data_IF_685783943431
#
_entry.id   IF_685783943431
#
_cell.length_a   1.000
_cell.length_b   1.000
_cell.length_c   1.000
_cell.angle_alpha   90.00
_cell.angle_beta   90.00
_cell.angle_gamma   90.00
#
_symmetry.space_group_name_H-M   'P 1'
#
loop_
_entity.id
_entity.type
_entity.pdbx_description
1 polymer ?
#
# COMPACT_ATOMS: atom_id res chain seq x y z
N UNK A 1 -30.54 -10.83 9.99
CA UNK A 1 -31.83 -11.62 9.48
C UNK A 1 -33.08 -10.82 9.26
N UNK A 2 -33.64 -10.31 8.26
CA UNK A 2 -34.49 -9.60 8.14
C UNK A 2 -36.50 -10.47 8.43
N UNK A 3 -37.41 -10.36 8.84
CA UNK A 3 -37.96 -11.37 9.06
C UNK A 3 -39.34 -10.43 8.05
N UNK A 4 -39.80 -11.42 7.04
CA UNK A 4 -41.02 -11.23 6.60
C UNK A 4 -42.14 -11.71 7.04
N UNK A 5 -43.44 -11.21 6.71
CA UNK A 5 -44.38 -11.47 6.75
C UNK A 5 -45.54 -11.68 5.98
N UNK A 6 -45.96 -12.88 5.65
CA UNK A 6 -46.91 -13.05 4.27
C UNK A 6 -48.20 -12.78 4.98
N UNK A 7 -48.68 -11.53 4.26
CA UNK A 7 -50.50 -11.44 4.53
C UNK A 7 -51.06 -11.79 3.36
N UNK A 8 -52.23 -12.56 3.50
CA UNK A 8 -52.86 -12.90 2.11
C UNK A 8 -54.15 -11.34 2.02
N UNK A 9 -54.48 -10.96 0.64
CA UNK A 9 -55.16 -9.99 0.21
C UNK A 9 -56.49 -10.86 0.21
N UNK A 10 -57.15 -10.00 0.30
CA UNK A 10 -59.20 -10.35 -0.14
C UNK A 10 -58.62 -10.85 -1.55
N UNK A 11 -57.99 -10.31 -3.06
CA UNK A 11 -57.90 -10.98 -4.55
C UNK A 11 -57.09 -12.12 -4.48
N UNK A 12 -56.76 -12.77 -3.20
CA UNK A 12 -56.13 -14.02 -2.61
C UNK A 12 -54.39 -14.04 -2.90
N UNK A 13 -54.07 -12.66 -3.33
CA UNK A 13 -52.80 -12.49 -3.38
C UNK A 13 -52.01 -12.34 -2.16
N UNK A 14 -50.42 -13.08 -1.92
CA UNK A 14 -49.60 -13.02 -0.63
C UNK A 14 -48.67 -11.72 -0.99
N UNK A 15 -48.57 -10.87 0.09
CA UNK A 15 -47.66 -9.40 0.45
C UNK A 15 -47.10 -9.99 1.75
N UNK A 16 -45.41 -9.35 0.89
CA UNK A 16 -44.71 -9.91 1.81
C UNK A 16 -44.27 -8.15 2.72
N UNK A 17 -44.66 -8.11 3.74
CA UNK A 17 -44.38 -7.21 4.81
C UNK A 17 -43.50 -7.34 5.91
N UNK A 18 -42.77 -6.12 6.23
CA UNK A 18 -41.62 -6.07 7.33
C UNK A 18 -42.58 -5.25 8.83
N UNK A 19 -41.87 -5.90 9.46
CA UNK A 19 -42.00 -5.37 10.97
C UNK A 19 -42.46 -3.91 11.15
N UNK A 20 -41.43 -3.16 10.26
CA UNK A 20 -41.50 -2.02 9.67
C UNK A 20 -43.07 -1.12 9.27
N UNK A 21 -43.32 -1.50 8.82
CA UNK A 21 -44.54 -1.49 7.72
C UNK A 21 -46.14 -1.77 8.58
N UNK A 22 -45.97 -2.49 9.64
CA UNK A 22 -46.96 -2.86 10.93
C UNK A 22 -47.98 -1.47 11.20
N UNK A 23 -49.44 -1.73 11.07
CA UNK A 23 -50.36 -0.69 11.01
C UNK A 23 -50.47 0.50 10.11
N UNK A 24 -49.53 0.13 9.13
CA UNK A 24 -49.56 1.02 7.68
C UNK A 24 -50.15 0.32 6.64
N UNK A 25 -50.75 1.27 5.95
CA UNK A 25 -52.37 0.90 4.65
C UNK A 25 -50.96 0.75 3.27
N UNK A 26 -51.39 0.04 2.62
CA UNK A 26 -50.19 -0.18 1.39
C UNK A 26 -51.28 -0.77 0.24
N UNK A 27 -51.23 0.14 -1.28
CA UNK A 27 -51.72 -0.02 -2.27
C UNK A 27 -51.65 -1.53 -2.86
N UNK A 28 -52.74 -2.46 -2.76
CA UNK A 28 -52.97 -3.45 -3.63
C UNK A 28 -52.97 -3.39 -4.76
N UNK A 29 -52.24 -4.36 -5.82
CA UNK A 29 -52.63 -4.21 -7.39
C UNK A 29 -54.32 -4.47 -7.72
N UNK A 30 -55.18 -5.07 -6.76
CA UNK A 30 -56.49 -5.03 -6.94
C UNK A 30 -57.20 -3.53 -6.94
N UNK A 31 -56.62 -2.98 -6.38
CA UNK A 31 -57.13 -1.54 -6.43
C UNK A 31 -57.53 -1.09 -4.92
N UNK A 32 -57.67 -2.03 -4.12
CA UNK A 32 -57.75 -1.49 -2.48
C UNK A 32 -57.23 -1.16 -1.70
N UNK A 33 -57.34 -0.65 -1.07
CA UNK A 33 -55.61 -0.17 0.20
C UNK A 33 -56.32 -1.55 0.95
N UNK A 34 -54.75 -2.67 1.26
CA UNK A 34 -54.44 -3.52 2.24
C UNK A 34 -53.91 -2.76 3.35
N UNK A 35 -54.61 -2.80 4.53
CA UNK A 35 -54.44 -2.41 5.81
C UNK A 35 -53.50 -3.76 6.45
N UNK A 36 -52.18 -2.71 6.86
CA UNK A 36 -51.68 -4.10 7.46
C UNK A 36 -51.67 -4.04 8.71
N UNK A 37 -52.10 -5.24 9.25
CA UNK A 37 -52.33 -5.77 10.70
C UNK A 37 -51.40 -5.03 11.76
N UNK A 38 -51.75 -5.01 12.74
CA UNK A 38 -50.91 -4.54 13.81
C UNK A 38 -49.86 -5.88 14.19
N UNK A 39 -48.68 -4.89 15.11
CA UNK A 39 -47.74 -5.59 15.36
C UNK A 39 -47.89 -6.90 16.11
N UNK A 40 -49.11 -6.89 16.54
CA UNK A 40 -49.53 -8.25 17.43
C UNK A 40 -50.22 -9.82 16.71
N UNK A 41 -50.79 -9.55 15.66
CA UNK A 41 -52.04 -10.02 14.76
C UNK A 41 -50.59 -10.69 13.66
N UNK A 42 -49.78 -9.79 12.92
CA UNK A 42 -48.47 -10.14 12.21
C UNK A 42 -47.52 -11.02 12.73
N UNK A 43 -47.86 -11.61 14.51
CA UNK A 43 -47.17 -12.64 14.80
C UNK A 43 -47.51 -13.98 14.43
N UNK A 44 -49.15 -13.83 14.05
CA UNK A 44 -50.22 -15.50 13.54
C UNK A 44 -49.91 -15.70 12.21
N UNK A 45 -48.99 -14.81 11.59
CA UNK A 45 -48.67 -15.02 10.01
C UNK A 45 -46.97 -15.55 9.81
N UNK A 46 -47.59 -16.44 8.73
CA UNK A 46 -46.10 -17.76 8.18
C UNK A 46 -45.06 -15.80 8.09
N UNK A 47 -43.89 -16.44 8.73
CA UNK A 47 -42.47 -15.55 8.31
C UNK A 47 -41.54 -16.16 7.91
N UNK A 48 -41.52 -16.01 6.43
CA UNK A 48 -39.95 -16.05 6.13
C UNK A 48 -38.89 -15.42 6.27
N UNK A 49 -37.63 -15.98 6.78
CA UNK A 49 -36.21 -15.06 6.84
C UNK A 49 -35.56 -15.24 5.63
N UNK A 50 -35.21 -13.94 5.30
CA UNK A 50 -34.00 -13.54 4.01
C UNK A 50 -33.30 -12.97 4.34
N UNK A 51 -32.01 -13.01 4.19
CA UNK A 51 -30.69 -12.11 3.70
C UNK A 51 -31.05 -11.06 3.49
N UNK A 52 -30.86 -9.77 3.89
CA UNK A 52 -30.85 -8.90 4.15
C UNK A 52 -30.30 -7.92 3.18
N UNK A 53 -30.69 -7.60 2.00
CA UNK A 53 -30.36 -6.83 1.18
C UNK A 53 -29.49 -5.81 1.09
N UNK A 54 -30.01 -4.92 2.38
CA UNK A 54 -29.50 -3.91 2.19
C UNK A 54 -28.29 -3.60 3.52
N UNK A 55 -27.98 -4.55 4.36
CA UNK A 55 -26.70 -4.81 5.07
C UNK A 55 -25.73 -5.63 4.25
N UNK A 56 -26.10 -6.23 2.75
CA UNK A 56 -24.89 -6.54 2.10
C UNK A 56 -24.32 -5.16 1.60
N UNK A 57 -25.20 -3.98 0.74
CA UNK A 57 -24.89 -2.81 0.77
C UNK A 57 -23.58 -2.23 1.38
N UNK A 58 -23.68 -2.14 2.59
CA UNK A 58 -22.95 -1.42 3.61
C UNK A 58 -21.63 -1.91 3.75
N UNK A 59 -21.55 -3.50 3.82
CA UNK A 59 -20.08 -4.54 3.84
C UNK A 59 -19.29 -4.73 2.81
N UNK A 60 -20.18 -3.98 1.60
CA UNK A 60 -19.43 -4.66 0.18
C UNK A 60 -18.36 -3.03 -0.36
N UNK A 61 -19.02 -2.14 0.42
CA UNK A 61 -17.94 -0.97 0.23
C UNK A 61 -16.61 -0.87 0.96
N UNK A 62 -16.55 -1.63 2.13
CA UNK A 62 -15.31 -1.67 2.99
C UNK A 62 -13.95 -2.71 2.41
N UNK A 63 -14.44 -4.12 2.31
CA UNK A 63 -14.00 -4.64 1.52
C UNK A 63 -12.88 -4.50 0.77
N UNK A 64 -13.38 -3.38 -0.43
CA UNK A 64 -12.63 -3.24 -1.77
C UNK A 64 -11.47 -2.19 -1.44
N UNK A 65 -11.16 -1.20 0.08
CA UNK A 65 -10.49 -0.36 0.06
C UNK A 65 -8.55 -1.01 1.00
N UNK A 66 -9.17 -2.15 0.81
CA UNK A 66 -8.13 -2.57 1.45
C UNK A 66 -6.88 -3.13 0.80
N UNK A 67 -7.88 -3.59 -0.84
CA UNK A 67 -6.89 -4.22 -1.65
C UNK A 67 -6.30 -3.00 -2.68
N UNK A 68 -7.28 -2.17 -2.78
CA UNK A 68 -6.52 -0.68 -3.55
C UNK A 68 -5.24 0.10 -2.70
N UNK A 69 -5.56 0.33 -1.58
CA UNK A 69 -4.21 0.97 -0.63
C UNK A 69 -2.94 -0.03 -0.41
N UNK A 70 -3.12 -1.73 -0.59
CA UNK A 70 -1.73 -2.22 -0.62
C UNK A 70 -1.25 -2.41 -2.31
N UNK A 71 -1.92 -1.93 -3.28
CA UNK A 71 -0.96 -2.08 -4.24
C UNK A 71 -0.27 -0.94 -4.68
N UNK A 72 -1.00 0.09 -3.85
CA UNK A 72 -0.31 2.02 -3.81
C UNK A 72 0.83 1.52 -2.59
N UNK A 73 0.59 0.97 -1.72
CA UNK A 73 1.96 0.72 -0.92
C UNK A 73 3.10 -0.24 -1.58
N UNK A 74 3.05 -0.78 -2.47
CA UNK A 74 3.51 -1.71 -3.10
C UNK A 74 4.59 -0.82 -3.94
N UNK A 75 3.50 0.06 -4.79
CA UNK A 75 4.09 1.11 -6.28
C UNK A 75 4.90 2.25 -5.62
N UNK A 76 4.39 2.30 -3.92
CA UNK A 76 4.94 3.55 -3.57
C UNK A 76 6.85 3.15 -2.75
N UNK A 77 6.71 2.13 -2.40
CA UNK A 77 8.20 1.07 -2.05
C UNK A 77 9.14 0.57 -2.77
N UNK A 78 8.28 0.54 -4.67
CA UNK A 78 9.23 0.15 -5.53
C UNK A 78 9.44 1.90 -6.06
N UNK A 79 8.84 2.78 -6.24
CA UNK A 79 9.39 4.24 -7.07
C UNK A 79 10.41 4.67 -5.65
N UNK A 80 10.11 4.06 -4.59
CA UNK A 80 11.23 4.39 -3.28
C UNK A 80 12.52 3.53 -3.66
N UNK A 81 12.28 2.90 -4.07
CA UNK A 81 14.10 1.71 -3.99
C UNK A 81 14.41 2.70 -5.14
N UNK A 82 13.61 2.69 -6.67
CA UNK A 82 14.60 3.39 -7.81
C UNK A 82 15.12 4.86 -7.34
N UNK A 83 14.26 5.47 -6.91
CA UNK A 83 15.47 6.97 -6.58
C UNK A 83 16.47 6.62 -5.56
N UNK A 84 16.14 6.05 -4.47
CA UNK A 84 17.07 5.62 -3.91
C UNK A 84 18.80 4.74 -4.55
N UNK A 85 17.76 4.22 -5.32
CA UNK A 85 19.49 3.61 -6.16
C UNK A 85 19.77 4.44 -7.16
N UNK A 86 19.00 5.06 -7.75
CA UNK A 86 19.42 5.99 -8.94
C UNK A 86 20.34 7.06 -8.50
N UNK A 87 19.98 7.85 -7.10
CA UNK A 87 20.77 8.59 -5.73
C UNK A 87 22.11 8.22 -5.55
N UNK A 88 21.97 7.00 -5.37
CA UNK A 88 23.57 5.84 -5.05
C UNK A 88 24.50 5.78 -6.42
N UNK A 89 23.89 5.99 -7.35
CA UNK A 89 24.36 5.59 -8.38
C UNK A 89 24.82 6.66 -8.83
N UNK A 90 24.49 8.14 -8.89
CA UNK A 90 24.74 9.35 -9.55
C UNK A 90 25.80 9.79 -8.25
N UNK A 91 25.73 9.57 -6.78
CA UNK A 91 26.79 9.93 -6.06
C UNK A 91 27.82 9.04 -6.41
N UNK A 92 27.87 7.72 -6.65
CA UNK A 92 29.23 6.74 -7.12
C UNK A 92 29.25 7.50 -8.25
N UNK A 93 29.34 7.65 -9.33
CA UNK A 93 29.75 8.25 -10.63
C UNK A 93 30.41 9.69 -10.46
N UNK A 94 29.56 10.57 -9.48
CA UNK A 94 30.25 12.15 -9.44
C UNK A 94 31.37 12.15 -8.44
N UNK A 95 31.31 10.89 -7.31
CA UNK A 95 32.51 10.59 -6.71
C UNK A 95 34.27 10.72 -7.19
N UNK A 96 35.08 11.49 -6.62
CA UNK A 96 36.25 12.27 -7.34
C UNK A 96 37.20 10.72 -7.17
N UNK A 97 37.08 9.93 -8.37
CA UNK A 97 38.47 8.85 -8.55
C UNK A 97 39.39 9.54 -7.97
N UNK A 98 40.49 8.82 -6.82
CA UNK A 98 41.42 9.34 -6.30
C UNK A 98 42.35 8.83 -8.03
N UNK A 99 43.36 10.25 -7.89
CA UNK A 99 43.97 10.43 -9.20
C UNK A 99 45.42 9.33 -8.84
N UNK A 100 44.93 8.08 -9.56
CA UNK A 100 46.08 7.25 -9.13
C UNK A 100 46.94 7.57 -10.40
N UNK A 101 48.43 6.95 -10.23
CA UNK A 101 49.71 7.24 -10.65
C UNK A 101 49.49 6.74 -12.11
N UNK A 102 48.48 6.15 -12.44
CA UNK A 102 48.10 5.26 -13.76
C UNK A 102 46.92 6.07 -14.65
N UNK A 103 46.13 6.94 -13.65
CA UNK A 103 45.24 7.77 -14.64
C UNK A 103 45.90 9.29 -14.58
N UNK A 104 46.74 9.66 -14.25
CA UNK A 104 47.64 10.63 -14.02
C UNK A 104 48.22 11.00 -15.56
N UNK A 105 46.78 11.92 -16.09
CA UNK A 105 47.09 11.87 -18.00
C UNK A 105 47.80 13.01 -18.58
N UNK A 106 48.10 13.74 -17.44
CA UNK A 106 48.99 15.39 -18.06
C UNK A 106 50.43 15.07 -17.20
N UNK A 107 51.40 15.13 -17.72
CA UNK A 107 52.54 15.54 -17.62
C UNK A 107 53.12 15.94 -15.96
N UNK A 108 52.22 17.41 -16.05
CA UNK A 108 51.94 18.01 -15.07
C UNK A 108 51.77 17.88 -13.67
N UNK A 109 50.32 17.31 -13.57
CA UNK A 109 49.83 15.93 -12.63
C UNK A 109 50.92 15.24 -12.54
N UNK A 110 51.43 14.71 -13.16
CA UNK A 110 52.69 13.50 -12.37
C UNK A 110 53.73 14.26 -11.87
N UNK A 111 54.02 15.42 -12.33
CA UNK A 111 54.93 15.89 -11.59
C UNK A 111 54.71 17.34 -9.97
N UNK A 112 53.42 17.26 -10.71
CA UNK A 112 53.04 17.74 -9.30
C UNK A 112 52.63 16.78 -7.93
N UNK A 113 52.20 15.43 -8.43
CA UNK A 113 52.82 14.57 -7.39
C UNK A 113 54.58 14.00 -6.90
N UNK A 114 54.97 14.45 -7.77
CA UNK A 114 56.36 13.70 -7.60
C UNK A 114 56.44 14.78 -6.01
N UNK A 115 56.50 15.88 -6.46
CA UNK A 115 56.62 17.50 -5.65
C UNK A 115 56.38 16.91 -4.38
N UNK A 116 55.21 16.55 -4.60
CA UNK A 116 54.55 16.08 -2.71
C UNK A 116 55.13 15.04 -2.46
N UNK A 117 55.58 13.98 -3.07
CA UNK A 117 56.38 12.88 -2.53
C UNK A 117 57.52 13.41 -1.95
N UNK A 118 58.38 14.65 -2.84
CA UNK A 118 59.61 14.92 -2.28
C UNK A 118 59.77 15.62 -0.97
N UNK A 119 58.70 16.28 -0.81
CA UNK A 119 58.52 16.94 0.33
C UNK A 119 58.70 16.22 1.81
N UNK A 120 58.37 14.84 1.42
CA UNK A 120 58.37 13.65 2.69
C UNK A 120 57.27 13.62 3.06
N UNK A 121 57.07 12.16 3.62
CA UNK A 121 55.73 11.04 3.94
C UNK A 121 55.54 11.72 5.31
N UNK A 122 56.07 12.32 6.18
CA UNK A 122 56.15 12.92 7.49
C UNK A 122 55.02 14.58 7.14
N UNK A 123 54.87 15.31 6.26
CA UNK A 123 53.84 16.72 6.01
C UNK A 123 52.85 15.67 6.69
N UNK A 124 51.97 16.92 7.60
CA UNK A 124 51.03 16.81 7.75
C UNK A 124 50.05 17.10 6.66
N UNK A 125 48.65 16.66 5.77
CA UNK A 125 47.93 16.61 5.24
C UNK A 125 47.68 18.14 4.92
N UNK A 126 47.65 18.57 3.64
CA UNK A 126 47.01 19.95 3.27
C UNK A 126 45.93 20.06 3.46
N UNK A 127 45.17 21.38 3.98
CA UNK A 127 44.01 21.84 4.06
C UNK A 127 42.94 21.16 3.18
N UNK A 128 43.78 21.32 1.82
CA UNK A 128 42.85 20.74 0.35
C UNK A 128 42.30 19.19 0.76
N UNK A 129 44.00 18.36 0.73
CA UNK A 129 43.36 16.99 1.35
C UNK A 129 42.38 16.68 2.24
N UNK A 130 42.84 17.73 3.30
CA UNK A 130 41.89 17.59 4.45
C UNK A 130 40.32 17.67 4.25
N UNK A 131 39.59 18.45 3.27
CA UNK A 131 38.90 18.83 2.52
C UNK A 131 38.11 17.79 1.81
N UNK A 132 39.08 17.16 0.88
CA UNK A 132 38.85 16.37 0.11
C UNK A 132 38.58 14.52 0.78
N UNK A 133 39.51 14.65 1.71
CA UNK A 133 38.80 13.19 2.60
C UNK A 133 37.60 13.16 3.10
N UNK A 134 37.62 14.26 3.68
CA UNK A 134 35.82 14.18 4.21
C UNK A 134 35.01 14.15 3.49
N UNK A 135 34.85 15.00 1.97
CA UNK A 135 34.10 15.25 1.04
C UNK A 135 33.62 13.42 0.80
N UNK A 136 34.72 12.85 0.56
CA UNK A 136 34.67 11.43 -0.38
C UNK A 136 34.17 10.77 1.23
N UNK A 137 34.71 10.46 2.71
CA UNK A 137 34.05 9.67 3.24
C UNK A 137 32.53 10.47 3.13
N UNK A 138 32.11 11.27 3.37
CA UNK A 138 30.45 11.79 2.91
C UNK A 138 29.81 11.11 2.23
N UNK A 139 30.46 11.32 1.27
CA UNK A 139 29.78 10.74 0.16
C UNK A 139 29.57 8.83 -0.24
N UNK A 140 30.53 8.25 1.01
CA UNK A 140 30.38 7.18 1.33
C UNK A 140 29.32 6.95 2.28
N UNK A 141 28.91 7.80 3.10
CA UNK A 141 28.06 7.39 4.01
C UNK A 141 27.10 7.79 3.33
N UNK A 142 26.57 8.68 2.60
CA UNK A 142 25.12 8.82 1.70
C UNK A 142 24.96 7.75 0.45
N UNK A 143 26.06 6.73 0.00
CA UNK A 143 25.94 5.93 -0.21
C UNK A 143 25.66 4.40 0.36
N UNK A 144 25.96 4.23 1.19
CA UNK A 144 25.30 3.09 2.53
C UNK A 144 24.30 3.61 2.99
N UNK A 145 23.56 4.67 3.26
CA UNK A 145 22.14 4.87 3.49
C UNK A 145 21.29 4.55 2.45
N UNK A 146 21.59 5.18 1.39
CA UNK A 146 21.37 4.92 -0.20
C UNK A 146 20.37 3.23 -0.18
N UNK A 147 21.64 2.80 -0.22
CA UNK A 147 21.53 1.57 -0.46
C UNK A 147 21.11 0.42 0.61
N UNK A 148 21.16 1.15 1.92
CA UNK A 148 20.95 0.18 3.20
C UNK A 148 18.97 0.24 3.06
N UNK A 149 18.47 1.71 2.83
CA UNK A 149 17.21 2.00 2.19
C UNK A 149 16.93 1.36 1.35
N UNK A 150 17.53 1.23 0.37
CA UNK A 150 16.79 0.65 -0.83
C UNK A 150 16.48 -0.87 -0.39
N UNK A 151 17.76 -1.71 -0.34
CA UNK A 151 17.67 -2.91 0.76
C UNK A 151 16.13 -3.58 1.73
N UNK A 152 16.33 -2.15 2.55
CA UNK A 152 14.70 -2.24 3.17
C UNK A 152 13.27 -2.50 2.54
N UNK A 153 13.40 -1.31 1.40
CA UNK A 153 12.13 -0.96 0.44
C UNK A 153 11.95 -2.79 0.14
N UNK A 154 13.10 -3.10 -0.42
CA UNK A 154 12.79 -4.39 -1.32
C UNK A 154 12.49 -5.69 -0.32
N UNK A 155 13.23 -5.54 0.85
CA UNK A 155 12.71 -6.46 1.98
C UNK A 155 11.37 -6.45 2.46
N UNK A 156 10.79 -4.99 2.32
CA UNK A 156 8.86 -4.98 2.98
C UNK A 156 7.98 -5.62 1.71
N UNK A 157 9.05 -4.98 -0.07
CA UNK A 157 8.05 -5.69 -1.23
C UNK A 157 7.92 -7.36 -0.64
N UNK A 158 8.82 -7.79 -0.54
CA UNK A 158 9.21 -9.67 -0.64
C UNK A 158 8.16 -9.80 0.45
N UNK A 159 8.11 -9.36 1.82
CA UNK A 159 7.65 -9.77 2.93
C UNK A 159 5.95 -9.41 2.34
N UNK A 160 5.64 -8.52 1.97
CA UNK A 160 4.13 -8.50 1.22
C UNK A 160 3.53 -9.29 0.55
N UNK A 161 4.75 -9.63 -0.30
CA UNK A 161 4.48 -10.70 -1.42
C UNK A 161 4.12 -12.00 -0.98
N UNK A 162 5.02 -12.19 0.24
CA UNK A 162 5.20 -13.69 0.32
C UNK A 162 3.72 -13.60 1.27
N UNK A 163 3.33 -13.20 2.24
CA UNK A 163 2.03 -13.06 2.78
C UNK A 163 0.71 -12.71 2.00
N UNK A 164 0.93 -12.53 0.83
CA UNK A 164 -0.18 -12.53 -0.46
C UNK A 164 -0.37 -14.34 -0.95
N UNK A 165 0.74 -14.63 -1.24
CA UNK A 165 1.27 -15.91 -1.81
C UNK A 165 0.51 -16.77 -0.68
N UNK A 166 0.89 -16.76 0.60
CA UNK A 166 0.35 -17.99 1.69
C UNK A 166 -1.12 -17.41 1.80
N UNK A 167 -1.69 -15.95 1.81
CA UNK A 167 -2.98 -15.97 1.97
C UNK A 167 -4.04 -16.87 0.52
N UNK A 168 -3.37 -16.93 -0.60
CA UNK A 168 -3.83 -17.31 -1.35
C UNK A 168 -3.64 -18.80 -0.97
N UNK A 169 -2.85 -19.37 -1.33
CA UNK A 169 -3.44 -20.48 -1.08
C UNK A 169 -4.01 -21.64 0.46
N UNK A 170 -3.94 -20.73 1.37
CA UNK A 170 -4.91 -21.03 2.24
C UNK A 170 -6.66 -21.11 1.67
N UNK A 171 -6.96 -20.19 0.63
CA UNK A 171 -8.58 -20.11 0.63
C UNK A 171 -8.60 -20.98 -0.60
N UNK A 172 -7.51 -21.40 -1.62
CA UNK A 172 -7.79 -22.56 -2.25
C UNK A 172 -8.18 -24.22 -1.46
N UNK A 173 -7.83 -24.12 -0.42
CA UNK A 173 -7.57 -25.27 0.48
C UNK A 173 -9.09 -25.44 1.43
N UNK A 174 -9.73 -24.67 1.68
CA UNK A 174 -11.23 -24.71 1.85
C UNK A 174 -12.42 -24.56 1.14
#
# INVERSE_FOLDING_TARGET
>A
MLKYYQIPCECGRIHEVTKTQAGSSIDCECGEPLTIPTMRELKEYPVTERPDPQKKALSLHSASGVRQRRSGLLFVLLVASVLFAGIGVYYFQTCPKEPTVENASSPFEVWQVWQTLRTGIDTPPSRAEMMRTETIKMSWRWIAICGTASALCILGMFGTLVIRINHQINLDHE
#
